data_IF_191981166716
#
_entry.id   IF_191981166716
#
_cell.length_a   1.000
_cell.length_b   1.000
_cell.length_c   1.000
_cell.angle_alpha   90.00
_cell.angle_beta   90.00
_cell.angle_gamma   90.00
#
_symmetry.space_group_name_H-M   'P 1'
#
loop_
_entity.id
_entity.type
_entity.pdbx_description
1 polymer ?
#
# COMPACT_ATOMS: atom_id res chain seq x y z
N UNK A 1 -64.75 0.13 20.53
CA UNK A 1 -66.03 1.06 20.94
C UNK A 1 -66.01 1.02 22.45
N UNK A 2 -66.22 1.70 23.43
CA UNK A 2 -66.36 3.21 23.35
C UNK A 2 -65.37 4.23 23.95
N UNK A 3 -65.09 5.38 23.80
CA UNK A 3 -65.67 6.40 24.49
C UNK A 3 -64.92 7.04 25.68
N UNK A 4 -63.91 8.37 25.82
CA UNK A 4 -64.29 9.82 25.50
C UNK A 4 -64.71 10.19 27.01
N UNK A 5 -64.47 11.14 27.40
CA UNK A 5 -64.58 12.02 28.25
C UNK A 5 -64.31 13.41 28.51
N UNK A 6 -64.53 14.48 27.64
CA UNK A 6 -63.71 15.60 27.78
C UNK A 6 -64.60 16.75 28.98
N UNK A 7 -63.80 17.46 29.76
CA UNK A 7 -64.44 18.66 30.05
C UNK A 7 -63.38 19.75 29.99
N UNK A 8 -64.14 20.88 29.78
CA UNK A 8 -63.68 22.35 29.37
C UNK A 8 -64.40 23.26 30.15
N UNK A 9 -63.69 24.24 30.92
CA UNK A 9 -64.50 25.38 31.41
C UNK A 9 -63.75 25.93 31.67
N UNK A 10 -63.98 27.22 30.56
CA UNK A 10 -63.82 28.61 30.41
C UNK A 10 -64.81 29.66 31.53
N UNK A 11 -63.67 30.69 32.20
CA UNK A 11 -64.30 31.79 32.64
C UNK A 11 -63.85 32.93 32.88
N UNK A 12 -64.03 33.99 31.80
CA UNK A 12 -64.39 35.62 31.61
C UNK A 12 -63.23 36.28 32.86
N UNK A 13 -63.04 37.02 31.59
CA UNK A 13 -62.62 39.00 31.88
C UNK A 13 -63.13 39.59 32.87
N UNK A 14 -62.90 40.53 33.61
CA UNK A 14 -63.01 41.66 33.12
C UNK A 14 -62.65 42.83 32.16
N UNK A 15 -62.90 43.68 31.65
CA UNK A 15 -62.47 44.74 30.93
C UNK A 15 -62.42 45.86 31.57
N UNK A 16 -61.66 47.10 31.79
CA UNK A 16 -61.97 48.39 32.42
C UNK A 16 -60.99 49.31 31.78
N UNK A 17 -61.60 50.61 30.83
CA UNK A 17 -60.76 51.09 30.03
C UNK A 17 -60.53 52.50 30.34
N UNK A 18 -59.52 53.40 29.64
CA UNK A 18 -58.80 53.67 28.81
C UNK A 18 -58.16 55.32 30.08
N UNK A 19 -56.76 55.96 29.35
CA UNK A 19 -56.03 56.62 29.80
C UNK A 19 -54.84 57.11 29.30
N UNK A 20 -55.01 57.96 28.33
CA UNK A 20 -53.84 58.58 27.20
C UNK A 20 -52.12 58.56 27.81
N UNK A 21 -51.50 58.14 27.27
CA UNK A 21 -50.53 59.62 26.46
C UNK A 21 -49.11 58.76 25.44
N UNK A 22 -48.81 59.35 24.49
CA UNK A 22 -48.17 59.23 24.05
C UNK A 22 -46.65 59.61 23.87
N UNK A 23 -45.66 58.56 23.94
CA UNK A 23 -44.67 59.18 23.04
C UNK A 23 -43.59 58.09 22.30
N UNK A 24 -43.57 58.68 21.04
CA UNK A 24 -43.06 57.92 19.94
C UNK A 24 -41.52 57.90 20.33
N UNK A 25 -41.00 55.83 20.75
CA UNK A 25 -39.71 55.69 20.73
C UNK A 25 -39.60 54.56 19.32
N UNK A 26 -39.00 55.24 18.41
CA UNK A 26 -38.28 54.81 17.16
C UNK A 26 -37.51 53.54 17.61
N UNK A 27 -37.76 52.20 17.56
CA UNK A 27 -36.37 51.28 18.04
C UNK A 27 -36.23 50.26 16.81
N UNK A 28 -35.36 51.45 16.16
CA UNK A 28 -35.00 50.29 14.96
C UNK A 28 -34.37 48.96 15.01
N UNK A 29 -34.18 47.86 14.30
CA UNK A 29 -34.86 46.25 14.54
C UNK A 29 -33.20 46.32 14.06
N UNK A 30 -32.15 46.06 14.84
CA UNK A 30 -30.99 45.64 14.57
C UNK A 30 -31.16 44.37 13.94
N UNK A 31 -30.94 44.15 12.36
CA UNK A 31 -30.78 43.29 11.86
C UNK A 31 -29.60 41.90 12.21
N UNK A 32 -29.14 41.74 12.75
CA UNK A 32 -28.00 40.62 13.03
C UNK A 32 -28.12 39.48 12.10
N UNK A 33 -27.55 40.24 10.89
CA UNK A 33 -26.73 38.93 10.20
C UNK A 33 -25.49 38.14 10.38
N UNK A 34 -26.30 37.32 11.70
CA UNK A 34 -24.94 35.92 11.55
C UNK A 34 -24.32 35.36 10.53
N UNK A 35 -23.45 36.24 9.69
CA UNK A 35 -22.67 34.99 8.97
C UNK A 35 -22.02 34.16 9.40
N UNK A 36 -22.65 32.65 9.44
CA UNK A 36 -21.98 31.52 9.55
C UNK A 36 -21.22 31.27 8.45
N UNK A 37 -19.54 31.35 8.77
CA UNK A 37 -18.57 31.57 8.15
C UNK A 37 -18.78 29.90 8.24
N UNK A 38 -19.04 29.23 7.62
CA UNK A 38 -18.88 27.90 7.12
C UNK A 38 -17.53 27.50 6.38
N UNK A 39 -16.12 27.45 7.32
CA UNK A 39 -14.97 27.08 7.13
C UNK A 39 -15.29 25.93 6.48
N UNK A 40 -15.23 25.89 4.71
CA UNK A 40 -14.67 24.36 4.24
C UNK A 40 -13.01 24.40 4.66
N UNK A 41 -13.00 23.63 5.55
CA UNK A 41 -11.63 23.35 6.15
C UNK A 41 -11.18 22.39 4.45
N UNK A 42 -10.32 23.34 3.93
CA UNK A 42 -9.68 22.81 3.09
C UNK A 42 -8.73 21.82 3.14
N UNK A 43 -8.68 20.63 3.27
CA UNK A 43 -7.23 19.79 3.30
C UNK A 43 -6.39 20.68 3.21
N UNK A 44 -5.25 20.89 3.93
CA UNK A 44 -4.13 21.31 3.16
C UNK A 44 -3.35 20.15 2.61
N UNK A 45 -2.99 20.82 1.41
CA UNK A 45 -2.12 19.67 0.27
C UNK A 45 -1.45 18.85 1.38
N UNK A 46 -0.87 17.98 1.23
CA UNK A 46 0.38 17.35 1.84
C UNK A 46 1.59 18.28 1.26
N UNK A 47 2.65 18.40 2.14
CA UNK A 47 4.06 18.81 2.29
C UNK A 47 4.65 17.71 1.80
N UNK A 48 4.88 17.14 0.78
CA UNK A 48 5.70 15.84 0.47
C UNK A 48 7.10 16.43 0.69
N UNK A 49 7.69 17.84 0.89
CA UNK A 49 8.89 18.14 1.11
C UNK A 49 9.06 17.45 2.23
N UNK A 50 8.40 17.94 3.44
CA UNK A 50 8.78 17.38 5.01
C UNK A 50 8.76 15.72 4.82
N UNK A 51 7.77 15.37 3.77
CA UNK A 51 7.96 13.38 3.87
C UNK A 51 9.53 13.48 3.81
N UNK A 52 9.83 13.58 2.22
CA UNK A 52 11.50 13.44 1.67
C UNK A 52 12.03 13.65 2.81
N UNK A 53 12.35 14.81 3.31
CA UNK A 53 12.75 15.40 4.51
C UNK A 53 13.25 14.49 5.51
N UNK A 54 11.78 14.05 5.77
CA UNK A 54 11.50 12.85 7.36
C UNK A 54 12.37 12.00 7.07
N UNK A 55 12.01 11.29 5.88
CA UNK A 55 12.98 9.65 5.11
C UNK A 55 14.32 9.78 4.51
N UNK A 56 14.28 11.00 4.44
CA UNK A 56 16.03 11.30 3.97
C UNK A 56 16.62 10.80 2.32
N UNK A 57 14.86 10.60 1.88
CA UNK A 57 14.60 10.20 0.20
C UNK A 57 13.76 10.32 -0.53
N UNK A 58 13.80 10.39 -2.11
CA UNK A 58 12.89 10.95 -2.93
C UNK A 58 12.36 10.05 -2.96
N UNK A 59 10.73 9.87 -3.67
CA UNK A 59 9.47 9.44 -3.79
C UNK A 59 10.14 8.74 -5.08
N UNK A 60 9.85 7.54 -6.15
CA UNK A 60 9.40 7.61 -7.03
C UNK A 60 7.51 7.48 -6.77
N UNK A 61 6.93 8.53 -8.17
CA UNK A 61 5.88 9.19 -7.60
C UNK A 61 5.01 8.77 -9.02
N UNK A 62 3.67 7.75 -8.43
CA UNK A 62 3.00 7.61 -9.71
C UNK A 62 1.33 7.86 -9.19
N UNK A 63 0.64 8.35 -10.40
CA UNK A 63 -0.56 9.11 -9.85
C UNK A 63 -0.27 10.35 -8.53
N UNK A 64 -1.43 10.15 -7.56
CA UNK A 64 -0.99 10.68 -6.12
C UNK A 64 -0.75 9.90 -5.00
N UNK A 65 0.05 8.58 -5.42
CA UNK A 65 1.28 7.78 -4.84
C UNK A 65 1.99 8.34 -4.44
N UNK A 66 2.72 8.66 -3.53
CA UNK A 66 4.51 8.48 -3.17
C UNK A 66 5.38 6.91 -2.43
N UNK A 67 5.94 6.28 -3.55
CA UNK A 67 6.24 5.03 -2.72
C UNK A 67 7.72 5.51 -2.86
N UNK A 68 8.70 5.57 -1.44
CA UNK A 68 9.72 5.44 -1.23
C UNK A 68 10.66 4.48 -0.87
N UNK A 69 11.19 3.55 -1.90
CA UNK A 69 12.29 2.34 -1.60
C UNK A 69 13.41 2.48 -0.33
N UNK A 70 13.53 1.73 0.37
CA UNK A 70 14.39 0.69 1.35
C UNK A 70 15.26 -0.55 1.07
N UNK A 71 15.59 -0.53 0.07
CA UNK A 71 16.77 -1.87 -0.33
C UNK A 71 17.65 -1.95 0.38
N UNK A 72 17.97 -3.28 0.65
CA UNK A 72 19.14 -3.44 1.99
C UNK A 72 20.57 -3.77 1.30
N UNK A 73 20.91 -2.96 0.58
CA UNK A 73 22.32 -3.15 0.23
C UNK A 73 23.18 -3.48 0.99
N UNK A 74 22.80 -3.22 2.28
CA UNK A 74 24.12 -3.80 3.30
C UNK A 74 23.76 -5.50 3.54
N UNK A 75 23.28 -5.80 2.73
CA UNK A 75 22.89 -7.05 2.58
C UNK A 75 23.69 -8.29 1.69
N UNK A 76 24.53 -9.31 1.67
CA UNK A 76 24.52 -10.12 0.66
C UNK A 76 23.95 -11.62 0.94
N UNK A 77 22.68 -11.58 0.26
CA UNK A 77 21.59 -12.72 0.49
C UNK A 77 22.19 -13.52 -0.63
N UNK A 78 22.05 -14.86 -0.55
CA UNK A 78 21.99 -16.20 -1.69
C UNK A 78 20.74 -17.28 -1.25
N UNK A 79 20.69 -17.87 -2.17
CA UNK A 79 19.60 -18.67 -2.16
C UNK A 79 19.78 -19.82 -3.75
N UNK A 80 19.88 -20.70 -3.71
CA UNK A 80 19.95 -21.95 -4.54
C UNK A 80 21.59 -21.56 -5.77
N UNK A 81 22.29 -20.78 -5.40
CA UNK A 81 23.62 -20.81 -5.62
C UNK A 81 23.73 -18.83 -6.31
N UNK A 82 22.29 -18.53 -6.05
CA UNK A 82 22.64 -17.08 -6.78
C UNK A 82 22.27 -15.98 -5.64
N UNK A 83 23.51 -15.47 -5.97
CA UNK A 83 23.24 -13.78 -5.17
C UNK A 83 22.09 -12.73 -5.39
N UNK A 84 21.37 -12.80 -4.24
CA UNK A 84 20.29 -11.77 -4.45
C UNK A 84 20.66 -10.54 -4.56
N UNK A 85 19.98 -9.90 -5.91
CA UNK A 85 20.16 -8.19 -6.01
C UNK A 85 18.97 -7.48 -5.22
N UNK A 86 19.64 -6.70 -4.53
CA UNK A 86 18.22 -5.63 -3.66
C UNK A 86 17.17 -5.58 -4.58
N UNK A 87 17.03 -5.16 -6.07
CA UNK A 87 16.05 -4.95 -6.97
C UNK A 87 15.29 -6.43 -6.96
N UNK A 88 15.63 -7.18 -6.89
CA UNK A 88 15.25 -8.83 -7.17
C UNK A 88 13.58 -9.08 -5.96
N UNK A 89 13.87 -8.78 -4.94
CA UNK A 89 13.52 -9.12 -3.68
C UNK A 89 13.65 -8.31 -2.28
N UNK A 90 15.55 -7.50 -1.73
CA UNK A 90 15.63 -6.71 -0.83
C UNK A 90 15.16 -5.39 -0.53
N UNK A 91 13.98 -5.14 -1.33
CA UNK A 91 13.78 -3.53 -1.51
C UNK A 91 12.72 -3.35 -0.78
N UNK A 92 12.85 -3.40 0.65
CA UNK A 92 11.64 -2.65 1.57
C UNK A 92 10.90 -1.39 0.74
N UNK A 93 10.15 -1.02 1.38
CA UNK A 93 8.93 0.26 1.35
C UNK A 93 8.08 0.48 1.82
N UNK A 94 7.92 1.74 1.59
CA UNK A 94 6.24 2.63 2.08
C UNK A 94 5.94 3.36 0.98
N UNK A 95 4.65 3.17 0.60
CA UNK A 95 3.62 3.98 -0.19
C UNK A 95 2.95 4.94 0.52
N UNK A 96 2.57 6.24 0.34
CA UNK A 96 1.69 7.11 1.27
C UNK A 96 0.74 7.73 -0.19
N UNK A 97 -0.69 7.69 0.17
CA UNK A 97 -1.66 8.12 -0.26
C UNK A 97 -2.72 9.05 0.41
N UNK A 98 -2.75 9.92 -0.56
CA UNK A 98 -3.68 11.27 0.08
C UNK A 98 -5.07 10.63 0.54
N UNK A 99 -6.02 10.94 1.30
CA UNK A 99 -6.89 10.45 2.40
C UNK A 99 -7.75 11.37 3.38
N UNK A 100 -8.40 11.93 2.45
CA UNK A 100 -9.25 13.41 3.05
C UNK A 100 -8.52 14.50 4.01
N UNK A 101 -7.42 14.55 3.50
CA UNK A 101 -6.97 15.38 4.85
C UNK A 101 -6.19 15.33 5.79
N UNK A 102 -5.75 13.71 5.29
CA UNK A 102 -4.49 12.99 5.89
C UNK A 102 -3.63 11.91 4.57
N UNK A 103 -3.13 10.96 5.05
CA UNK A 103 -2.64 10.27 4.34
C UNK A 103 -3.09 8.90 4.66
N UNK A 104 -3.52 7.55 3.98
CA UNK A 104 -3.03 6.28 4.55
C UNK A 104 -1.57 5.80 3.56
N UNK A 105 -0.94 5.18 4.74
CA UNK A 105 0.42 4.61 4.64
C UNK A 105 0.41 3.21 4.52
N UNK A 106 0.87 2.23 3.30
CA UNK A 106 1.34 0.78 3.16
C UNK A 106 3.13 0.81 2.87
N UNK A 107 3.25 -0.31 3.84
CA UNK A 107 4.92 -1.13 3.48
C UNK A 107 5.04 -2.23 3.41
N UNK A 108 5.94 -2.54 3.53
CA UNK A 108 6.73 -4.27 3.29
C UNK A 108 8.19 -3.50 3.60
N UNK A 109 8.59 -3.61 5.01
CA UNK A 109 9.99 -4.22 5.39
C UNK A 109 10.76 -5.23 5.10
N UNK A 110 11.89 -5.44 4.37
CA UNK A 110 12.86 -6.12 4.61
C UNK A 110 13.65 -5.89 5.67
N UNK A 111 13.87 -7.06 6.53
CA UNK A 111 14.24 -6.95 7.86
C UNK A 111 14.84 -8.77 8.28
N UNK A 112 16.78 -8.46 8.46
CA UNK A 112 16.62 -10.44 9.56
C UNK A 112 15.94 -10.06 10.60
N UNK A 113 16.10 -11.69 10.74
CA UNK A 113 15.26 -12.10 12.45
C UNK A 113 15.73 -11.07 13.83
N UNK A 114 16.83 -10.79 13.57
CA UNK A 114 16.76 -9.91 14.97
C UNK A 114 16.65 -8.39 14.76
N UNK A 115 16.85 -8.15 14.03
CA UNK A 115 15.60 -6.57 13.47
C UNK A 115 13.98 -6.35 13.29
N UNK A 116 13.17 -8.09 13.49
CA UNK A 116 11.99 -7.83 13.74
C UNK A 116 11.17 -6.78 14.70
N UNK A 117 11.53 -7.66 15.95
CA UNK A 117 10.69 -7.33 16.78
C UNK A 117 11.39 -5.51 17.66
N UNK A 118 12.59 -5.37 17.34
CA UNK A 118 12.93 -3.63 17.49
C UNK A 118 12.27 -2.76 16.68
N UNK A 119 12.26 -3.17 15.56
CA UNK A 119 11.49 -2.29 14.86
C UNK A 119 10.24 -2.38 15.03
N UNK A 120 9.33 -3.34 14.98
CA UNK A 120 7.74 -3.94 14.83
C UNK A 120 7.56 -2.66 16.50
N UNK A 121 8.15 -3.06 17.72
CA UNK A 121 8.16 -2.10 18.62
C UNK A 121 7.88 -0.49 18.50
N UNK A 122 9.01 0.16 17.94
CA UNK A 122 8.74 1.22 17.47
C UNK A 122 8.12 2.05 16.58
N UNK A 123 7.35 1.06 15.55
CA UNK A 123 6.03 0.75 14.92
C UNK A 123 4.83 1.36 15.76
N UNK A 124 4.49 0.02 16.86
CA UNK A 124 3.73 -0.14 17.03
C UNK A 124 3.28 1.29 18.41
N UNK A 125 4.57 1.31 19.24
CA UNK A 125 4.92 2.71 19.75
C UNK A 125 4.19 3.80 19.34
N UNK A 126 4.65 4.39 18.18
CA UNK A 126 4.24 5.39 16.84
C UNK A 126 2.85 5.44 16.50
N UNK A 127 1.91 4.54 16.64
CA UNK A 127 0.66 4.09 16.13
C UNK A 127 0.73 3.76 15.03
N UNK A 128 1.49 2.51 14.26
CA UNK A 128 1.53 2.25 12.76
C UNK A 128 1.12 1.09 13.43
N UNK A 129 0.38 0.11 12.48
CA UNK A 129 0.00 -1.04 12.40
C UNK A 129 0.78 -2.29 11.64
N UNK A 130 1.41 -3.59 12.59
CA UNK A 130 1.79 -4.11 12.01
C UNK A 130 0.45 -5.40 11.47
N UNK A 131 0.68 -5.57 10.34
CA UNK A 131 -0.30 -6.00 9.00
C UNK A 131 0.07 -7.42 8.89
N UNK A 132 1.31 -7.73 8.77
CA UNK A 132 1.79 -9.44 8.27
C UNK A 132 3.47 -9.38 8.58
N UNK A 133 3.71 -10.36 9.25
CA UNK A 133 5.22 -10.71 8.95
C UNK A 133 5.50 -12.38 8.62
N UNK A 134 6.15 -12.25 7.29
CA UNK A 134 6.26 -13.78 6.77
C UNK A 134 7.88 -13.67 5.85
N UNK A 135 7.86 -14.64 5.21
CA UNK A 135 9.31 -14.94 4.31
C UNK A 135 8.56 -14.81 2.61
N UNK A 136 9.77 -13.85 2.08
CA UNK A 136 9.76 -14.34 0.68
C UNK A 136 10.39 -15.40 -0.13
N UNK A 137 11.73 -15.68 0.32
CA UNK A 137 13.04 -16.40 -0.09
C UNK A 137 12.98 -17.50 0.91
N UNK A 138 11.99 -18.27 0.82
CA UNK A 138 12.00 -19.58 1.71
C UNK A 138 13.45 -20.27 1.44
N UNK A 139 14.29 -20.48 2.46
CA UNK A 139 15.93 -21.11 2.26
C UNK A 139 17.14 -20.10 1.89
N UNK A 140 16.74 -18.72 1.91
CA UNK A 140 18.05 -18.24 1.51
C UNK A 140 18.93 -18.10 2.46
N UNK A 141 20.23 -17.28 2.87
CA UNK A 141 21.34 -17.19 3.73
C UNK A 141 21.66 -15.59 3.38
N UNK A 142 22.46 -14.75 4.56
CA UNK A 142 21.02 -14.83 5.36
C UNK A 142 19.27 -14.64 5.37
N UNK A 143 18.63 -15.52 6.66
CA UNK A 143 17.20 -15.44 6.45
C UNK A 143 16.53 -14.33 6.61
N UNK A 144 15.77 -13.58 5.72
CA UNK A 144 15.03 -12.40 5.45
C UNK A 144 13.61 -12.58 5.88
N UNK A 145 13.24 -11.71 6.55
CA UNK A 145 11.70 -11.26 6.74
C UNK A 145 10.56 -10.25 6.04
N UNK A 146 9.84 -9.94 5.83
CA UNK A 146 8.62 -9.18 5.09
C UNK A 146 7.77 -8.42 6.38
N UNK A 147 8.02 -7.52 6.83
CA UNK A 147 6.73 -6.88 7.71
C UNK A 147 5.60 -5.81 6.93
N UNK A 148 4.66 -6.32 7.46
CA UNK A 148 3.66 -5.40 6.00
C UNK A 148 3.67 -4.02 7.74
N UNK A 149 3.22 -2.93 7.01
CA UNK A 149 2.78 -2.17 8.06
C UNK A 149 2.00 -1.08 6.99
N UNK A 150 0.68 -0.30 8.25
CA UNK A 150 0.04 0.20 7.78
C UNK A 150 0.18 1.52 8.51
N UNK A 151 -0.69 3.08 7.96
CA UNK A 151 -0.89 3.81 8.74
C UNK A 151 -2.10 4.53 8.13
N UNK A 152 -2.46 5.54 8.84
CA UNK A 152 -3.68 6.30 8.62
C UNK A 152 -3.56 7.65 9.43
N UNK A 153 -3.06 8.78 8.74
CA UNK A 153 -2.68 10.05 9.90
C UNK A 153 -2.29 11.09 9.28
N UNK A 154 -1.61 12.03 9.84
CA UNK A 154 -0.43 12.84 9.38
C UNK A 154 0.18 12.71 8.61
N UNK A 155 0.87 13.06 7.28
CA UNK A 155 2.01 12.62 6.67
C UNK A 155 3.42 12.42 7.16
N UNK A 156 3.46 13.50 8.09
CA UNK A 156 5.49 13.78 8.72
C UNK A 156 5.08 13.01 9.39
N UNK A 157 4.30 12.70 10.52
CA UNK A 157 4.63 11.76 11.82
C UNK A 157 4.37 10.53 11.24
N UNK A 158 3.91 9.97 10.61
CA UNK A 158 4.00 8.63 9.83
C UNK A 158 5.27 8.67 9.30
N UNK A 159 5.66 9.39 8.38
CA UNK A 159 6.72 9.31 8.37
C UNK A 159 8.16 9.59 9.19
N UNK A 160 7.98 10.24 10.40
CA UNK A 160 9.32 10.30 11.12
C UNK A 160 8.99 8.74 11.63
N UNK A 161 7.99 8.47 12.34
CA UNK A 161 7.54 7.11 12.92
C UNK A 161 8.53 5.77 12.02
N UNK A 162 8.08 5.58 10.56
CA UNK A 162 8.92 4.67 9.91
C UNK A 162 10.22 5.42 10.30
N UNK A 163 10.55 6.18 9.99
CA UNK A 163 12.29 6.65 9.99
C UNK A 163 12.69 6.05 11.34
N UNK A 164 12.46 6.70 12.73
CA UNK A 164 12.60 5.99 13.72
C UNK A 164 13.00 4.56 14.21
N UNK A 165 12.02 3.73 13.41
CA UNK A 165 11.64 2.17 13.47
C UNK A 165 12.75 1.50 12.97
N UNK A 166 12.96 2.27 11.23
CA UNK A 166 13.88 1.83 10.65
C UNK A 166 15.66 1.84 11.26
N UNK A 167 15.39 3.06 11.77
CA UNK A 167 16.72 2.87 12.86
C UNK A 167 17.02 2.35 13.67
N UNK A 168 16.02 0.99 14.38
CA UNK A 168 16.47 -0.23 15.16
C UNK A 168 16.93 -1.13 14.37
N UNK A 169 16.89 -0.71 13.11
CA UNK A 169 17.89 -2.38 11.92
C UNK A 169 19.17 -1.50 11.04
N UNK A 170 19.86 -2.10 10.35
CA UNK A 170 21.19 -2.09 9.56
C UNK A 170 20.27 -1.42 7.72
N UNK A 171 19.07 -1.36 8.14
CA UNK A 171 18.58 -0.77 6.53
C UNK A 171 19.12 0.86 6.41
N UNK A 172 19.82 0.68 4.97
CA UNK A 172 20.67 1.65 4.74
C UNK A 172 19.57 3.21 4.66
N UNK A 173 19.90 4.19 5.44
CA UNK A 173 19.04 5.41 5.48
C UNK A 173 18.90 6.51 4.48
N UNK A 174 20.25 5.88 3.58
CA UNK A 174 20.22 6.62 2.41
C UNK A 174 20.21 6.18 1.13
N UNK A 175 19.61 7.01 0.20
CA UNK A 175 19.65 5.79 -0.85
C UNK A 175 20.72 6.04 -1.71
N UNK A 176 21.09 4.61 -2.14
CA UNK A 176 22.24 4.50 -3.31
C UNK A 176 22.25 5.62 -4.36
N UNK A 177 23.49 6.19 -4.59
CA UNK A 177 23.64 6.46 -6.13
C UNK A 177 22.84 5.58 -7.23
N UNK A 178 22.48 6.24 -7.64
CA UNK A 178 21.72 5.32 -8.97
C UNK A 178 22.98 5.29 -10.06
N UNK A 179 23.36 3.50 -10.19
CA UNK A 179 24.52 3.15 -11.52
C UNK A 179 24.21 4.09 -12.14
N UNK A 180 25.59 4.70 -13.73
CA UNK A 180 25.89 5.29 -14.78
C UNK A 180 26.74 4.40 -14.97
N UNK A 181 26.68 3.70 -16.75
CA UNK A 181 25.03 3.41 -17.05
C UNK A 181 24.54 2.26 -16.34
N UNK A 182 23.32 2.69 -16.34
CA UNK A 182 22.29 1.69 -15.88
C UNK A 182 23.04 -0.44 -16.13
N UNK A 183 23.03 -1.26 -15.03
CA UNK A 183 22.86 -2.47 -15.45
C UNK A 183 22.11 -2.84 -16.85
N UNK A 184 23.00 -3.49 -17.31
CA UNK A 184 21.90 -4.31 -18.95
C UNK A 184 21.22 -5.45 -18.49
N UNK A 185 20.02 -5.45 -18.88
CA UNK A 185 19.29 -6.83 -18.67
C UNK A 185 19.78 -7.75 -19.65
N UNK A 186 20.58 -8.97 -19.58
CA UNK A 186 20.94 -10.03 -20.37
C UNK A 186 19.76 -11.03 -20.42
N UNK A 187 18.90 -10.69 -21.09
CA UNK A 187 17.49 -11.20 -21.24
C UNK A 187 16.69 -10.89 -22.15
N UNK A 188 15.56 -11.49 -23.08
CA UNK A 188 15.01 -11.30 -24.12
C UNK A 188 13.62 -10.77 -23.56
N UNK A 189 14.09 -9.32 -23.26
CA UNK A 189 12.66 -8.73 -22.53
C UNK A 189 11.51 -8.18 -23.46
N UNK A 190 11.70 -8.40 -24.77
CA UNK A 190 10.61 -8.23 -25.42
C UNK A 190 10.04 -9.14 -25.62
N UNK A 191 10.59 -10.35 -25.52
CA UNK A 191 9.82 -11.77 -25.51
C UNK A 191 8.87 -11.95 -24.16
N UNK A 192 9.92 -11.47 -23.04
CA UNK A 192 8.98 -11.74 -21.63
C UNK A 192 8.19 -10.74 -21.66
N UNK A 193 8.07 -9.29 -22.18
CA UNK A 193 7.00 -8.70 -22.46
C UNK A 193 5.44 -9.23 -23.00
N UNK A 194 5.81 -9.93 -24.31
CA UNK A 194 4.93 -10.64 -25.15
C UNK A 194 4.16 -11.66 -24.19
N UNK A 195 5.43 -12.27 -23.61
CA UNK A 195 4.58 -14.13 -22.85
C UNK A 195 3.90 -13.56 -21.67
N UNK A 196 4.58 -12.28 -20.84
CA UNK A 196 3.45 -12.02 -19.53
C UNK A 196 2.46 -10.87 -20.15
N UNK A 197 2.44 -10.46 -21.04
CA UNK A 197 1.11 -9.48 -21.80
C UNK A 197 0.78 -8.24 -21.28
N UNK A 198 2.19 -7.67 -20.66
CA UNK A 198 2.17 -6.12 -20.37
C UNK A 198 4.06 -5.66 -19.83
N UNK A 199 3.98 -4.42 -20.05
CA UNK A 199 5.80 -3.85 -20.80
C UNK A 199 6.22 -3.98 -19.14
N UNK A 200 7.65 -4.72 -18.74
CA UNK A 200 8.22 -4.72 -17.80
C UNK A 200 9.14 -3.87 -17.80
N UNK A 201 9.54 -3.35 -16.56
CA UNK A 201 11.07 -2.58 -16.32
C UNK A 201 12.25 -2.97 -16.04
N UNK A 202 13.27 -2.40 -16.42
CA UNK A 202 14.48 -2.71 -15.82
C UNK A 202 14.94 -1.53 -14.74
N UNK A 203 15.10 -2.57 -13.61
CA UNK A 203 15.85 -1.67 -11.90
C UNK A 203 17.21 -2.61 -11.69
N UNK A 204 18.14 -2.20 -11.15
CA UNK A 204 19.18 -2.30 -11.01
C UNK A 204 19.61 -3.64 -11.43
N UNK A 205 19.41 -3.97 -12.98
CA UNK A 205 19.96 -5.52 -13.56
C UNK A 205 18.81 -6.16 -12.83
N UNK A 206 17.54 -6.35 -12.83
CA UNK A 206 16.44 -6.95 -12.67
C UNK A 206 15.37 -6.67 -13.62
N UNK A 207 15.22 -7.58 -14.67
CA UNK A 207 13.45 -6.84 -15.29
C UNK A 207 12.23 -6.63 -14.25
N UNK A 208 11.33 -6.28 -14.12
CA UNK A 208 10.34 -6.49 -13.30
C UNK A 208 8.66 -6.15 -13.40
N UNK A 209 8.01 -7.13 -13.67
CA UNK A 209 6.64 -6.52 -14.32
C UNK A 209 5.88 -6.34 -12.95
N UNK A 210 4.68 -5.22 -13.24
CA UNK A 210 3.87 -4.86 -12.41
C UNK A 210 2.26 -5.74 -13.20
N UNK A 211 1.64 -6.54 -12.78
CA UNK A 211 0.48 -6.96 -13.20
C UNK A 211 -0.63 -6.61 -12.76
N UNK A 212 -1.60 -5.90 -13.33
CA UNK A 212 -2.64 -5.44 -12.20
C UNK A 212 -3.64 -6.80 -12.07
N UNK A 213 -4.58 -6.63 -11.28
CA UNK A 213 -5.94 -6.97 -11.25
C UNK A 213 -6.29 -6.41 -11.98
N UNK A 214 -7.55 -6.50 -12.34
CA UNK A 214 -8.67 -5.62 -12.85
C UNK A 214 -10.19 -5.32 -12.33
N UNK A 215 -10.53 -5.94 -10.97
CA UNK A 215 -10.95 -5.86 -9.84
C UNK A 215 -10.43 -4.87 -8.63
N UNK A 216 -11.90 -3.89 -8.77
CA UNK A 216 -11.28 -3.03 -7.81
C UNK A 216 -10.59 -3.25 -6.82
N UNK A 217 -9.68 -2.66 -5.31
CA UNK A 217 -9.27 -3.07 -4.02
C UNK A 217 -9.12 -1.83 -3.10
N UNK A 218 -10.29 -2.62 -2.35
CA UNK A 218 -10.28 -1.36 -1.39
C UNK A 218 -9.91 -1.51 0.07
N UNK A 219 -9.47 -1.11 0.67
CA UNK A 219 -8.92 -0.62 2.48
C UNK A 219 -9.63 0.46 3.31
N UNK A 220 -9.99 -0.12 4.33
CA UNK A 220 -11.04 0.98 4.62
C UNK A 220 -12.08 2.17 4.02
N UNK A 221 -13.13 1.46 3.06
CA UNK A 221 -13.55 1.74 1.58
C UNK A 221 -12.95 2.34 0.96
N UNK A 222 -11.26 2.81 1.44
CA UNK A 222 -10.73 3.43 0.60
C UNK A 222 -9.95 2.43 -1.03
N UNK A 223 -10.49 2.96 -2.29
CA UNK A 223 -10.12 2.12 -3.26
C UNK A 223 -8.20 2.27 -3.48
N UNK A 224 -7.59 1.64 -3.82
CA UNK A 224 -5.95 1.19 -3.54
C UNK A 224 -5.64 1.31 -4.98
N UNK A 225 -5.90 2.60 -5.49
CA UNK A 225 -5.17 2.85 -7.28
C UNK A 225 -3.84 4.00 -6.91
N UNK A 226 -2.77 3.85 -7.43
CA UNK A 226 -2.83 2.86 -8.63
C UNK A 226 -2.36 1.68 -8.32
N UNK A 227 -2.61 0.11 -8.62
CA UNK A 227 -2.72 -1.08 -7.96
C UNK A 227 -0.25 -1.38 -7.67
N UNK A 228 -0.03 -1.19 -8.29
CA UNK A 228 1.39 -1.27 -8.58
C UNK A 228 2.42 -0.58 -6.86
N UNK A 229 2.04 1.03 -7.46
CA UNK A 229 2.40 1.40 -5.91
C UNK A 229 2.45 1.25 -4.82
N UNK A 230 0.93 0.54 -4.61
CA UNK A 230 0.60 0.58 -3.55
C UNK A 230 0.28 -1.00 -3.16
N UNK A 231 1.61 -1.41 -3.74
CA UNK A 231 1.79 -3.12 -3.57
C UNK A 231 0.26 -3.94 -3.85
N UNK A 232 -0.46 -4.09 -4.60
CA UNK A 232 -1.50 -4.74 -4.86
C UNK A 232 -1.78 -5.08 -6.15
N UNK A 233 -0.31 -4.92 -7.12
CA UNK A 233 -0.61 -5.52 -8.25
C UNK A 233 0.25 -7.28 -8.52
N UNK A 234 -0.01 -7.97 -9.17
CA UNK A 234 1.19 -9.36 -9.16
C UNK A 234 2.46 -8.74 -9.81
N UNK A 235 3.46 -9.00 -8.56
CA UNK A 235 4.57 -8.08 -8.70
C UNK A 235 5.57 -10.06 -9.02
N UNK A 236 6.27 -9.64 -10.87
CA UNK A 236 7.02 -10.65 -11.12
C UNK A 236 8.39 -10.24 -11.11
N UNK A 237 9.65 -10.16 -10.83
CA UNK A 237 10.78 -10.01 -11.25
C UNK A 237 11.88 -11.40 -11.36
N UNK A 238 12.55 -10.66 -12.74
CA UNK A 238 13.98 -11.53 -13.56
C UNK A 238 15.38 -11.08 -13.57
N UNK A 239 15.97 -11.53 -12.48
CA UNK A 239 17.44 -11.45 -12.48
C UNK A 239 18.45 -12.52 -13.43
N UNK A 240 18.85 -11.93 -14.35
CA UNK A 240 19.39 -12.68 -15.20
C UNK A 240 20.28 -13.39 -14.45
N UNK A 241 20.55 -14.71 -14.46
CA UNK A 241 21.36 -15.60 -13.98
C UNK A 241 22.84 -16.28 -15.33
N UNK A 242 22.67 -15.73 -16.48
CA UNK A 242 23.77 -15.73 -17.18
C UNK A 242 22.91 -17.42 -18.32
N UNK A 243 23.63 -17.36 -19.48
CA UNK A 243 23.11 -18.12 -20.55
C UNK A 243 21.33 -18.28 -20.76
N UNK A 244 20.90 -17.26 -21.01
CA UNK A 244 18.99 -17.56 -21.08
C UNK A 244 18.87 -17.91 -19.97
N UNK A 245 19.58 -18.12 -18.37
CA UNK A 245 18.58 -18.31 -16.94
C UNK A 245 18.63 -16.71 -16.70
N UNK A 246 16.96 -17.32 -15.98
CA UNK A 246 16.68 -16.44 -14.63
C UNK A 246 16.41 -16.82 -13.82
N UNK A 247 16.93 -16.37 -11.81
CA UNK A 247 15.97 -16.52 -11.24
C UNK A 247 14.91 -15.73 -10.91
N UNK A 248 13.76 -16.45 -10.36
CA UNK A 248 12.63 -15.16 -10.38
C UNK A 248 12.34 -15.56 -9.24
N UNK A 249 11.03 -14.37 -8.65
CA UNK A 249 10.35 -13.77 -7.53
C UNK A 249 9.70 -13.37 -7.38
N UNK A 250 8.85 -13.27 -6.82
CA UNK A 250 7.71 -12.09 -6.90
C UNK A 250 6.30 -12.54 -6.11
N UNK A 251 5.24 -11.77 -6.37
CA UNK A 251 3.78 -12.59 -5.12
C UNK A 251 2.69 -12.35 -5.87
N UNK A 252 1.99 -13.34 -6.09
CA UNK A 252 0.20 -13.08 -6.73
C UNK A 252 -0.51 -12.50 -6.04
N UNK A 253 -1.12 -11.55 -6.30
CA UNK A 253 -2.23 -10.99 -5.56
C UNK A 253 -3.50 -11.70 -6.17
N UNK A 254 -4.42 -12.76 -4.95
CA UNK A 254 -5.14 -13.41 -5.11
C UNK A 254 -6.84 -13.35 -4.56
N UNK A 255 -7.49 -13.91 -5.11
CA UNK A 255 -8.99 -13.99 -4.36
C UNK A 255 -8.55 -15.27 -4.04
N UNK A 256 -9.93 -16.00 -2.87
CA UNK A 256 -9.51 -17.19 -2.26
C UNK A 256 -9.57 -18.40 -3.36
N UNK A 257 -10.37 -18.74 -4.36
CA UNK A 257 -10.76 -19.56 -5.62
C UNK A 257 -9.68 -19.27 -6.09
N UNK A 258 -8.68 -19.11 -6.47
CA UNK A 258 -7.63 -18.33 -7.39
C UNK A 258 -6.46 -19.34 -7.17
N UNK A 259 -6.11 -19.13 -5.37
CA UNK A 259 -5.22 -19.82 -4.72
C UNK A 259 -4.98 -21.30 -5.13
N UNK A 260 -5.39 -22.06 -5.04
CA UNK A 260 -5.07 -23.42 -5.25
C UNK A 260 -4.65 -23.43 -7.17
N UNK A 261 -5.89 -23.00 -7.95
CA UNK A 261 -5.17 -23.05 -9.81
C UNK A 261 -3.93 -22.45 -9.95
N UNK A 262 -3.63 -21.21 -9.16
CA UNK A 262 -2.20 -20.56 -9.08
C UNK A 262 -1.00 -21.63 -8.86
N UNK A 263 -1.72 -22.53 -7.39
CA UNK A 263 -0.29 -23.31 -6.56
C UNK A 263 0.12 -24.32 -8.09
N UNK A 264 -0.95 -25.22 -8.39
CA UNK A 264 -1.27 -25.70 -9.36
C UNK A 264 -0.52 -25.43 -10.63
N UNK A 265 -0.33 -24.60 -11.50
CA UNK A 265 -0.25 -23.89 -12.40
C UNK A 265 1.42 -23.84 -12.04
N UNK A 266 1.74 -23.23 -11.21
CA UNK A 266 3.16 -22.84 -10.61
C UNK A 266 4.12 -24.27 -10.28
N UNK A 267 3.81 -25.23 -9.54
CA UNK A 267 4.02 -26.53 -9.43
C UNK A 267 4.15 -27.19 -10.51
N UNK A 268 3.60 -27.19 -11.66
CA UNK A 268 3.64 -28.03 -12.75
C UNK A 268 4.65 -27.23 -14.29
N UNK A 269 4.79 -26.20 -13.33
CA UNK A 269 6.20 -25.56 -14.24
C UNK A 269 7.01 -25.35 -13.37
N UNK A 270 7.63 -26.44 -12.46
CA UNK A 270 8.62 -26.46 -11.43
C UNK A 270 9.02 -25.19 -10.70
N UNK A 271 8.14 -24.25 -10.70
CA UNK A 271 8.32 -23.00 -9.93
C UNK A 271 7.62 -23.06 -8.73
N UNK A 272 8.73 -22.78 -7.37
CA UNK A 272 8.16 -23.51 -5.98
C UNK A 272 7.39 -22.44 -5.34
N UNK A 273 6.11 -22.32 -4.16
CA UNK A 273 5.27 -21.69 -3.67
C UNK A 273 6.13 -21.17 -2.37
N UNK A 274 6.87 -20.27 -1.82
CA UNK A 274 7.85 -20.28 -1.13
C UNK A 274 6.73 -19.90 0.30
N UNK A 275 5.37 -18.98 0.22
CA UNK A 275 4.75 -18.28 1.02
C UNK A 275 3.33 -18.40 0.60
N UNK A 276 2.23 -18.18 1.52
CA UNK A 276 0.70 -17.71 1.49
C UNK A 276 0.61 -17.46 2.52
N UNK A 277 0.03 -15.88 2.42
CA UNK A 277 -0.66 -15.22 3.66
C UNK A 277 -1.47 -14.06 3.13
N UNK A 278 -1.85 -12.85 3.79
CA UNK A 278 -2.62 -11.91 3.44
C UNK A 278 -1.19 -10.12 3.61
N UNK A 279 -1.14 -9.48 3.38
CA UNK A 279 -0.42 -8.34 3.49
C UNK A 279 -1.40 -7.05 4.16
N UNK A 280 -2.36 -7.69 3.99
CA UNK A 280 -3.60 -6.21 4.55
C UNK A 280 -4.53 -7.41 5.88
N UNK A 281 -5.44 -6.16 6.80
CA UNK A 281 -6.49 -7.19 7.52
C UNK A 281 -7.61 -7.18 7.34
N UNK A 282 -8.32 -5.59 6.10
CA UNK A 282 -9.86 -5.28 6.39
C UNK A 282 -9.84 -5.18 4.54
N UNK A 283 -9.04 -5.66 3.62
CA UNK A 283 -9.06 -5.29 2.34
C UNK A 283 -9.97 -5.92 1.88
N UNK A 284 -11.21 -5.13 0.68
CA UNK A 284 -11.89 -5.88 -0.08
C UNK A 284 -12.06 -6.38 -1.49
N UNK A 285 -11.72 -7.08 -2.35
CA UNK A 285 -11.87 -8.11 -1.90
C UNK A 285 -11.16 -9.26 -0.37
N UNK A 286 -11.22 -9.50 0.04
CA UNK A 286 -10.29 -10.64 0.76
C UNK A 286 -8.94 -11.15 0.27
N UNK A 287 -7.60 -10.84 0.05
CA UNK A 287 -6.48 -11.18 -1.18
C UNK A 287 -5.69 -12.10 0.64
N UNK A 288 -5.31 -12.60 -0.70
CA UNK A 288 -4.07 -13.80 -0.43
C UNK A 288 -2.81 -13.51 -1.61
N UNK A 289 -1.76 -13.44 -0.87
CA UNK A 289 -0.37 -13.06 -1.31
C UNK A 289 0.19 -14.08 -1.45
N UNK A 290 0.67 -15.22 -2.51
CA UNK A 290 1.36 -15.83 -2.74
C UNK A 290 2.78 -15.93 -3.10
N UNK A 291 4.23 -16.32 -2.55
CA UNK A 291 5.23 -15.86 -2.89
C UNK A 291 5.91 -16.41 -3.49
N UNK A 292 7.09 -17.21 -4.48
CA UNK A 292 7.40 -17.88 -5.60
C UNK A 292 8.92 -17.88 -5.67
N UNK A 293 9.20 -19.00 -5.82
CA UNK A 293 10.71 -18.72 -6.04
C UNK A 293 11.37 -20.00 -7.35
N UNK A 294 12.54 -19.69 -8.18
CA UNK A 294 12.84 -20.46 -9.42
C UNK A 294 14.36 -19.78 -9.93
N UNK A 295 14.73 -20.63 -10.45
CA UNK A 295 16.06 -20.86 -10.97
C UNK A 295 16.52 -21.28 -12.33
N UNK A 296 15.68 -20.83 -13.63
CA UNK A 296 15.94 -21.88 -14.60
C UNK A 296 16.33 -21.19 -16.38
N UNK A 297 15.68 -21.24 -17.16
CA UNK A 297 15.43 -20.80 -18.42
C UNK A 297 14.41 -19.76 -18.46
N UNK A 298 14.81 -18.32 -19.31
CA UNK A 298 13.90 -17.33 -18.27
C UNK A 298 12.44 -17.54 -19.24
N UNK A 299 12.59 -17.95 -20.45
CA UNK A 299 11.12 -18.19 -21.17
C UNK A 299 10.53 -18.86 -20.56
N UNK A 300 10.98 -20.68 -20.26
CA UNK A 300 10.00 -21.40 -19.66
C UNK A 300 9.27 -21.09 -18.45
N UNK A 301 10.08 -20.37 -17.69
CA UNK A 301 9.57 -19.45 -16.43
C UNK A 301 8.63 -18.30 -16.17
N UNK A 302 8.87 -17.57 -17.89
CA UNK A 302 7.42 -16.80 -18.38
C UNK A 302 6.60 -17.42 -18.75
N UNK A 303 6.26 -18.47 -18.95
CA UNK A 303 5.43 -19.29 -19.89
C UNK A 303 4.80 -19.84 -18.43
N UNK A 304 5.69 -20.10 -17.67
CA UNK A 304 4.83 -21.14 -16.01
C UNK A 304 3.91 -19.59 -15.36
N UNK A 305 4.69 -18.51 -15.56
CA UNK A 305 4.01 -17.24 -14.53
C UNK A 305 2.67 -16.85 -15.76
N UNK A 306 3.03 -17.26 -16.64
CA UNK A 306 1.77 -16.73 -17.42
C UNK A 306 0.60 -17.83 -17.65
N UNK A 307 0.88 -18.86 -17.50
CA UNK A 307 -0.10 -19.89 -16.74
C UNK A 307 -0.99 -19.85 -15.82
N UNK A 308 -0.03 -19.14 -14.65
CA UNK A 308 -0.40 -18.85 -13.38
C UNK A 308 -1.34 -17.82 -13.58
N UNK A 309 -0.88 -16.73 -14.18
CA UNK A 309 -1.60 -15.02 -14.51
C UNK A 309 -2.64 -15.88 -14.99
N UNK A 310 -3.00 -16.86 -15.98
CA UNK A 310 -4.00 -17.05 -16.28
C UNK A 310 -5.61 -17.66 -15.49
N UNK A 311 -4.90 -17.89 -14.36
CA UNK A 311 -6.04 -18.65 -13.43
C UNK A 311 -6.28 -17.22 -12.50
N UNK A 312 -6.14 -15.91 -13.07
CA UNK A 312 -6.58 -15.07 -11.92
C UNK A 312 -7.18 -14.02 -12.60
N UNK A 313 -7.97 -12.93 -11.99
CA UNK A 313 -8.89 -11.83 -12.54
C UNK A 313 -7.94 -10.79 -13.34
N UNK A 314 -6.39 -10.99 -13.54
CA UNK A 314 -5.26 -10.29 -14.36
C UNK A 314 -5.39 -10.56 -15.85
N UNK A 315 -5.96 -11.81 -15.94
CA UNK A 315 -5.94 -12.22 -17.26
C UNK A 315 -7.71 -12.46 -17.71
N UNK A 316 -8.50 -13.66 -17.30
CA UNK A 316 -9.69 -13.38 -17.31
C UNK A 316 -10.50 -12.57 -17.48
N UNK A 317 -11.48 -12.66 -18.14
CA UNK A 317 -12.60 -11.64 -18.79
C UNK A 317 -14.14 -11.86 -18.03
#
# INVERSE_FOLDING_TARGET
MPARSKSRTELRKPDFARGSRSMRSAILPLMGIGACFIATAHAQDVDWQKVDDALGRKPAVAGDVHRYGFPRTDLTVTLDGVTIKPSLALGGWVAFKPAHGAVMAMGDLVLLESEINPVMQKMIESGLEITAVHNHLLGAVPATFYMHVAGHGDPLKIATAIRTALAESKTPMLAPAPAVPPPAIDLDTAKLDQIIGVKGQANGGVYQFNVPRRDPITEHGMQLSPVGPMGVATGVNFQPTGGGRAAITGDFVLIGDEVNPVIMALRSHGISVTALHSHMLDEQPRLFFMHFWANDDAIKLANGVRAALDKTASTKN
#
